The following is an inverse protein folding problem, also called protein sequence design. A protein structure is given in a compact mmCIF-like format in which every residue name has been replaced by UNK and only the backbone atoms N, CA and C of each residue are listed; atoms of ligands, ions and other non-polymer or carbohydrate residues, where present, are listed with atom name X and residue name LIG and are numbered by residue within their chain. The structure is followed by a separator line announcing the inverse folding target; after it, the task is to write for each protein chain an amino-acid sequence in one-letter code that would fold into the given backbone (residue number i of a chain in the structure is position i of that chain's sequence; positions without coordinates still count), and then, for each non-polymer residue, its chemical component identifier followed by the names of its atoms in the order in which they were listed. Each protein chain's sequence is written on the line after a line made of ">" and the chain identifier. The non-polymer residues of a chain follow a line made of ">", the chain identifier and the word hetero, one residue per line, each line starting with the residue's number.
data_IF_999583681270
#
_entry.id   IF_999583681270
#
_cell.length_a   1.000
_cell.length_b   1.000
_cell.length_c   1.000
_cell.angle_alpha   90.00
_cell.angle_beta   90.00
_cell.angle_gamma   90.00
#
_symmetry.space_group_name_H-M   'P 1'
#
loop_
_entity.id
_entity.type
_entity.pdbx_description
1 polymer ?
#
# COMPACT_ATOMS: atom_id res chain seq x y z
N UNK A 1 -21.11 37.69 -7.35
CA UNK A 1 -20.77 36.28 -7.10
C UNK A 1 -19.27 36.22 -8.10
N UNK A 2 -18.04 36.47 -7.95
CA UNK A 2 -16.85 36.42 -8.73
C UNK A 2 -16.28 35.01 -8.50
N UNK A 3 -16.57 34.57 -9.71
CA UNK A 3 -16.28 32.75 -9.76
C UNK A 3 -14.42 33.21 -10.48
N UNK A 4 -13.93 32.88 -9.09
CA UNK A 4 -12.64 32.89 -9.37
C UNK A 4 -12.10 31.28 -9.92
N UNK A 5 -11.94 30.92 -11.00
CA UNK A 5 -11.56 29.82 -11.48
C UNK A 5 -10.46 29.68 -10.43
N UNK A 6 -9.95 28.50 -10.25
CA UNK A 6 -9.05 28.06 -9.46
C UNK A 6 -7.36 28.64 -10.80
N UNK A 7 -6.84 28.26 -10.24
CA UNK A 7 -5.14 29.43 -10.84
C UNK A 7 -4.63 27.79 -12.13
N UNK A 8 -4.86 27.86 -13.17
CA UNK A 8 -4.34 26.83 -14.06
C UNK A 8 -3.04 26.23 -13.24
N UNK A 9 -2.30 26.61 -12.97
CA UNK A 9 -0.97 26.19 -12.45
C UNK A 9 -0.83 25.14 -11.62
N UNK A 10 -1.78 25.04 -10.07
CA UNK A 10 -2.01 24.31 -9.22
C UNK A 10 -2.15 23.04 -10.02
N UNK A 11 -3.32 22.80 -10.75
CA UNK A 11 -3.66 21.42 -11.69
C UNK A 11 -2.65 20.99 -12.31
N UNK A 12 -1.56 21.91 -13.10
CA UNK A 12 -0.91 20.99 -13.82
C UNK A 12 0.54 20.25 -12.72
N UNK A 13 0.94 20.85 -12.02
CA UNK A 13 1.72 20.32 -10.63
C UNK A 13 1.52 19.05 -10.16
N UNK A 14 0.56 18.84 -9.46
CA UNK A 14 -0.38 18.13 -9.23
C UNK A 14 -0.61 16.61 -10.13
N UNK A 15 -0.97 17.10 -11.63
CA UNK A 15 -0.67 16.02 -12.81
C UNK A 15 0.62 15.40 -12.81
N UNK A 16 1.61 16.50 -12.73
CA UNK A 16 3.21 16.30 -12.59
C UNK A 16 3.48 15.48 -12.15
N UNK A 17 3.02 15.51 -10.43
CA UNK A 17 3.79 14.80 -9.27
C UNK A 17 3.42 13.53 -9.49
N UNK A 18 1.75 13.28 -9.83
CA UNK A 18 1.30 11.95 -9.62
C UNK A 18 1.74 11.56 -10.58
N UNK A 19 1.78 11.22 -12.18
CA UNK A 19 2.91 11.04 -13.01
C UNK A 19 4.12 10.44 -12.87
N UNK A 20 4.96 11.31 -12.31
CA UNK A 20 6.32 11.11 -11.65
C UNK A 20 6.16 10.43 -10.61
N UNK A 21 5.18 10.47 -9.65
CA UNK A 21 5.34 9.14 -8.72
C UNK A 21 4.68 7.68 -9.27
N UNK A 22 3.61 7.94 -9.97
CA UNK A 22 3.11 6.44 -10.75
C UNK A 22 4.24 5.64 -11.70
N UNK A 23 5.04 6.71 -12.18
CA UNK A 23 5.99 5.88 -13.05
C UNK A 23 7.13 5.05 -12.24
N UNK A 24 7.58 6.20 -11.04
CA UNK A 24 8.62 5.47 -9.84
C UNK A 24 8.20 4.50 -9.19
N UNK A 25 6.96 4.46 -8.83
CA UNK A 25 6.07 3.23 -8.80
C UNK A 25 6.52 1.87 -9.85
N UNK A 26 6.07 2.21 -11.22
CA UNK A 26 5.91 1.47 -11.77
C UNK A 26 7.37 0.81 -12.23
N UNK A 27 8.44 1.78 -12.13
CA UNK A 27 9.73 1.06 -12.32
C UNK A 27 10.46 0.65 -11.16
N UNK A 28 10.27 0.83 -9.57
CA UNK A 28 10.58 -0.04 -9.10
C UNK A 28 9.84 -1.46 -8.76
N UNK A 29 8.94 -1.53 -8.88
CA UNK A 29 8.04 -3.02 -9.53
C UNK A 29 8.57 -3.39 -10.47
N UNK A 30 8.48 -3.01 -11.43
CA UNK A 30 9.23 -3.55 -12.90
C UNK A 30 10.55 -4.14 -12.18
N UNK A 31 11.38 -3.25 -11.68
CA UNK A 31 12.83 -3.77 -11.23
C UNK A 31 13.29 -4.52 -10.25
N UNK A 32 11.99 -4.77 -9.49
CA UNK A 32 12.06 -6.26 -8.44
C UNK A 32 11.64 -7.36 -9.01
N UNK A 33 10.83 -7.45 -10.08
CA UNK A 33 10.43 -8.51 -10.81
C UNK A 33 11.63 -9.18 -11.79
N UNK A 34 12.18 -7.83 -12.11
CA UNK A 34 13.07 -7.95 -13.11
C UNK A 34 14.48 -9.08 -12.76
N UNK A 35 14.52 -7.84 -11.35
CA UNK A 35 15.99 -8.50 -10.44
C UNK A 35 15.58 -10.01 -9.89
N UNK A 36 14.43 -10.37 -9.60
CA UNK A 36 13.99 -11.86 -8.97
C UNK A 36 14.03 -12.71 -10.37
N UNK A 37 13.51 -12.28 -11.24
CA UNK A 37 13.70 -13.58 -12.45
C UNK A 37 15.13 -13.55 -12.82
N UNK A 38 16.04 -12.43 -12.98
CA UNK A 38 17.23 -12.99 -13.54
C UNK A 38 18.32 -13.89 -12.06
N UNK A 39 17.71 -13.48 -11.13
CA UNK A 39 18.72 -14.36 -10.04
C UNK A 39 18.22 -16.17 -9.68
N UNK A 40 16.83 -16.24 -10.59
CA UNK A 40 16.03 -17.60 -10.57
C UNK A 40 16.69 -17.81 -11.92
N UNK A 41 16.46 -17.71 -12.98
CA UNK A 41 17.09 -17.86 -14.13
C UNK A 41 18.54 -18.04 -14.73
N UNK A 42 19.68 -16.98 -13.57
CA UNK A 42 20.93 -16.68 -13.99
C UNK A 42 21.46 -16.76 -12.48
N UNK A 43 21.57 -17.97 -12.21
CA UNK A 43 21.62 -17.82 -10.27
C UNK A 43 23.39 -17.42 -10.44
N UNK A 44 24.24 -17.71 -11.01
CA UNK A 44 25.81 -17.10 -10.98
C UNK A 44 25.39 -15.39 -11.48
N UNK A 45 24.84 -14.80 -11.13
CA UNK A 45 24.79 -13.66 -11.05
C UNK A 45 24.51 -12.93 -9.59
N UNK A 46 24.38 -14.15 -8.58
CA UNK A 46 24.60 -13.56 -7.45
C UNK A 46 26.20 -13.13 -7.05
N UNK A 47 27.27 -13.64 -7.76
CA UNK A 47 28.54 -13.94 -7.54
C UNK A 47 28.52 -11.88 -7.70
N UNK A 48 28.12 -11.33 -8.72
CA UNK A 48 28.08 -9.91 -9.07
C UNK A 48 27.18 -9.51 -7.85
N UNK A 49 26.13 -9.83 -7.49
CA UNK A 49 25.26 -8.50 -6.99
C UNK A 49 25.04 -8.86 -5.71
N UNK A 50 25.42 -10.02 -5.24
CA UNK A 50 25.17 -10.78 -3.72
C UNK A 50 26.26 -9.42 -2.63
N UNK A 51 27.03 -8.58 -2.91
CA UNK A 51 27.69 -7.48 -1.60
C UNK A 51 26.57 -6.82 -1.38
N UNK A 52 26.04 -6.38 -3.16
CA UNK A 52 24.91 -4.95 -3.13
C UNK A 52 23.42 -5.75 -3.03
N UNK A 53 23.46 -7.44 -3.21
CA UNK A 53 22.07 -7.39 -2.98
C UNK A 53 20.88 -6.82 -1.83
N UNK A 54 21.41 -6.64 -0.41
CA UNK A 54 20.39 -6.33 0.60
C UNK A 54 19.87 -4.84 -0.09
N UNK A 55 21.00 -3.68 -0.59
CA UNK A 55 19.97 -2.42 -0.82
C UNK A 55 19.13 -2.54 -2.60
N UNK A 56 19.90 -3.48 -3.21
CA UNK A 56 18.70 -3.75 -4.72
C UNK A 56 17.43 -4.32 -4.50
N UNK A 57 17.29 -5.48 -3.06
CA UNK A 57 16.13 -5.38 -2.62
C UNK A 57 15.43 -4.61 -1.76
N UNK A 58 15.75 -3.81 -0.82
CA UNK A 58 15.33 -3.26 0.27
C UNK A 58 15.11 -1.56 -0.43
N UNK A 59 15.86 -1.00 -1.54
CA UNK A 59 15.34 0.40 -2.34
C UNK A 59 13.95 0.08 -2.51
N UNK A 60 13.82 -0.70 -3.68
CA UNK A 60 13.09 -0.69 -4.26
C UNK A 60 11.32 -1.16 -4.03
N UNK A 61 11.50 -2.07 -2.92
CA UNK A 61 10.29 -2.31 -2.24
C UNK A 61 10.18 -1.33 -1.11
N UNK A 62 11.18 -0.56 -0.62
CA UNK A 62 10.22 0.54 0.17
C UNK A 62 9.97 2.15 -0.92
N UNK A 63 10.34 1.79 -1.86
CA UNK A 63 10.09 2.97 -2.75
C UNK A 63 9.00 2.52 -2.75
N UNK A 64 8.33 1.32 -3.79
CA UNK A 64 6.56 1.18 -4.48
C UNK A 64 5.81 0.93 -3.10
N UNK A 65 6.35 0.73 -2.14
CA UNK A 65 5.34 0.61 -0.89
C UNK A 65 5.15 1.82 -0.31
N UNK A 66 6.05 2.95 -0.35
CA UNK A 66 5.37 4.13 0.26
C UNK A 66 4.54 4.74 -0.93
N UNK A 67 5.17 4.49 -2.38
CA UNK A 67 4.24 5.03 -3.11
C UNK A 67 2.81 4.15 -3.08
N UNK A 68 2.88 3.30 -3.15
CA UNK A 68 1.69 2.36 -2.73
C UNK A 68 0.10 3.54 -2.10
N UNK A 69 0.62 4.22 -0.83
CA UNK A 69 0.33 4.84 -0.10
C UNK A 69 -0.31 6.14 -0.75
N UNK A 70 0.57 6.90 -1.11
CA UNK A 70 1.03 8.42 -1.64
C UNK A 70 0.32 8.25 -3.08
N UNK A 71 0.46 7.12 -3.84
CA UNK A 71 -0.83 7.50 -5.27
C UNK A 71 -2.16 7.60 -4.63
N UNK A 72 -3.03 6.74 -3.80
CA UNK A 72 -3.79 6.93 -3.93
C UNK A 72 -4.93 8.45 -3.44
N UNK A 73 -3.87 8.88 -2.63
CA UNK A 73 -3.97 10.61 -1.83
C UNK A 73 -3.66 11.45 -2.72
N UNK A 74 -2.73 11.53 -4.07
CA UNK A 74 -2.52 12.15 -5.16
C UNK A 74 -3.74 12.40 -5.89
N UNK A 75 -4.63 10.71 -6.16
CA UNK A 75 -5.57 10.70 -7.04
C UNK A 75 -6.90 10.99 -6.90
N UNK A 76 -6.73 11.10 -5.80
CA UNK A 76 -8.63 10.82 -5.12
C UNK A 76 -8.18 12.82 -4.05
N UNK A 77 -7.20 13.27 -4.26
CA UNK A 77 -7.24 14.57 -3.23
C UNK A 77 -7.63 15.55 -3.64
N UNK A 78 -7.47 15.92 -4.98
CA UNK A 78 -7.89 17.14 -5.87
C UNK A 78 -9.88 16.83 -5.64
N UNK A 79 -10.20 15.36 -5.90
CA UNK A 79 -12.05 15.31 -6.46
C UNK A 79 -12.59 15.13 -4.81
N UNK A 80 -12.16 14.66 -4.31
CA UNK A 80 -12.39 13.98 -2.28
C UNK A 80 -12.08 14.94 -1.95
N UNK A 81 -11.04 16.11 -1.91
CA UNK A 81 -10.46 17.24 -1.20
C UNK A 81 -10.05 17.08 -0.11
N UNK A 82 -8.98 17.41 0.07
CA UNK A 82 -7.77 17.08 0.55
C UNK A 82 -8.13 16.29 2.29
N UNK A 83 -9.11 17.60 3.22
CA UNK A 83 -9.39 17.06 4.07
C UNK A 83 -9.95 15.67 4.15
N UNK A 84 -10.84 15.55 3.46
CA UNK A 84 -11.19 13.91 3.66
C UNK A 84 -10.61 12.91 3.05
N UNK A 85 -10.02 12.76 2.34
CA UNK A 85 -8.93 11.71 1.86
C UNK A 85 -7.90 11.72 2.98
N UNK A 86 -7.27 12.75 3.70
CA UNK A 86 -5.96 12.23 4.89
C UNK A 86 -7.38 12.00 5.74
N UNK A 87 -8.69 12.72 6.19
CA UNK A 87 -9.48 11.81 7.49
C UNK A 87 -9.69 10.28 6.97
N UNK A 88 -9.65 9.75 5.93
CA UNK A 88 -9.46 8.24 5.33
C UNK A 88 -8.16 7.38 5.60
N UNK A 89 -8.02 8.40 5.18
CA UNK A 89 -6.36 8.01 5.36
C UNK A 89 -5.76 7.53 6.89
N UNK A 90 -5.85 8.46 7.50
CA UNK A 90 -5.67 8.17 9.46
C UNK A 90 -6.69 6.97 9.56
N UNK A 91 -7.80 7.69 9.28
CA UNK A 91 -9.01 6.49 9.71
C UNK A 91 -8.16 4.79 9.16
N UNK A 92 -8.00 4.41 8.14
CA UNK A 92 -7.25 2.92 7.25
C UNK A 92 -6.04 2.43 7.88
N UNK A 93 -5.32 3.79 8.10
CA UNK A 93 -3.75 3.44 9.18
C UNK A 93 -4.31 3.24 10.37
N UNK A 94 -5.18 4.02 11.24
CA UNK A 94 -5.15 4.06 12.39
C UNK A 94 -5.98 2.39 12.44
N UNK A 95 -6.64 1.96 12.06
CA UNK A 95 -7.78 0.48 12.21
C UNK A 95 -6.84 -0.44 11.77
N UNK A 96 -6.02 -0.39 10.35
CA UNK A 96 -4.99 -1.65 9.80
C UNK A 96 -3.90 -2.14 10.65
N UNK A 97 -2.95 -0.47 11.31
CA UNK A 97 -2.57 -0.69 11.89
C UNK A 97 -2.32 -1.16 13.43
N UNK A 98 -3.95 -0.92 14.01
CA UNK A 98 -4.04 -1.56 15.27
C UNK A 98 -4.51 -3.31 15.12
N UNK A 99 -5.08 -3.92 13.74
CA UNK A 99 -5.26 -4.61 13.34
C UNK A 99 -3.71 -5.98 12.98
N UNK A 100 -3.12 -4.85 12.62
CA UNK A 100 -1.58 -5.27 12.73
C UNK A 100 -0.99 -6.00 13.79
N UNK A 101 -1.09 -4.75 14.49
CA UNK A 101 -0.32 -5.07 15.88
C UNK A 101 -0.71 -6.47 17.03
N UNK A 102 -2.51 -6.11 16.33
CA UNK A 102 -2.99 -7.31 17.10
C UNK A 102 -2.64 -8.63 16.83
N UNK A 103 -2.69 -9.00 15.78
CA UNK A 103 -1.90 -10.12 14.89
C UNK A 103 -0.77 -10.73 15.63
N UNK A 104 -0.02 -9.29 14.96
CA UNK A 104 1.75 -10.02 15.30
C UNK A 104 2.07 -10.04 16.74
N UNK A 105 1.66 -9.47 17.39
CA UNK A 105 1.74 -9.81 19.06
C UNK A 105 0.80 -10.90 19.93
N UNK A 106 0.20 -11.34 18.99
CA UNK A 106 -0.59 -12.47 19.56
C UNK A 106 -1.83 -11.82 20.42
N UNK A 107 -1.71 -10.63 20.80
CA UNK A 107 -2.81 -9.80 22.16
C UNK A 107 -3.99 -10.56 22.21
N UNK A 108 -4.93 -10.58 21.48
CA UNK A 108 -6.16 -11.17 21.31
C UNK A 108 -6.17 -12.83 20.86
N UNK A 109 -5.99 -13.79 21.57
CA UNK A 109 -6.25 -15.21 21.65
C UNK A 109 -7.21 -15.75 22.04
N UNK A 110 -7.93 -16.53 21.37
CA UNK A 110 -9.58 -17.15 21.66
C UNK A 110 -9.33 -18.49 21.71
N UNK A 111 -9.08 -19.21 22.42
CA UNK A 111 -9.26 -20.56 22.60
C UNK A 111 -7.86 -21.23 22.07
N UNK A 112 -6.96 -20.46 22.13
CA UNK A 112 -5.55 -21.08 21.52
C UNK A 112 -5.73 -20.26 19.50
N UNK A 113 -6.43 -19.53 19.29
CA UNK A 113 -6.30 -18.76 18.23
C UNK A 113 -6.19 -17.24 18.19
N UNK A 114 -4.53 -17.14 16.93
CA UNK A 114 -5.00 -15.61 17.55
C UNK A 114 -5.54 -14.57 16.38
N UNK A 115 -5.93 -14.05 16.73
CA UNK A 115 -7.29 -13.22 16.40
C UNK A 115 -6.50 -11.83 15.63
N UNK A 116 -7.01 -10.77 14.75
CA UNK A 116 -7.85 -11.58 13.57
C UNK A 116 -7.08 -12.88 12.63
N UNK A 117 -6.05 -12.71 12.54
CA UNK A 117 -5.20 -13.32 11.22
C UNK A 117 -4.51 -14.38 11.78
N UNK A 118 -4.26 -14.88 13.02
CA UNK A 118 -3.26 -15.94 13.25
C UNK A 118 -2.47 -15.22 14.14
N UNK A 119 -1.32 -16.44 14.69
CA UNK A 119 0.12 -15.49 14.69
C UNK A 119 1.08 -15.11 13.76
N UNK A 120 1.50 -14.56 13.36
CA UNK A 120 2.62 -13.81 12.04
C UNK A 120 3.73 -12.71 13.01
N UNK A 121 4.66 -12.88 11.61
CA UNK A 121 5.74 -12.03 12.19
C UNK A 121 6.20 -11.56 10.85
N UNK A 122 6.26 -9.90 10.81
CA UNK A 122 6.91 -9.65 9.99
C UNK A 122 9.21 -9.90 9.66
N UNK A 123 9.30 -10.28 8.62
CA UNK A 123 10.81 -10.22 8.36
C UNK A 123 11.42 -9.10 8.53
N UNK A 124 13.00 -8.97 9.23
CA UNK A 124 13.57 -7.86 9.09
C UNK A 124 13.57 -7.08 7.75
N UNK A 125 13.78 -7.76 6.53
CA UNK A 125 13.83 -7.07 5.66
C UNK A 125 13.17 -6.00 5.34
N UNK A 126 11.57 -6.18 6.00
CA UNK A 126 11.01 -5.12 5.68
C UNK A 126 10.89 -3.33 6.49
N UNK A 127 12.11 -3.04 6.87
CA UNK A 127 12.87 -2.51 7.50
C UNK A 127 12.37 -1.58 8.86
N UNK A 128 12.20 -0.31 9.25
CA UNK A 128 11.61 -0.25 10.41
C UNK A 128 10.73 -0.73 11.05
N UNK A 129 10.34 -0.95 11.88
CA UNK A 129 9.01 -1.61 12.54
C UNK A 129 8.37 -0.43 13.77
N UNK A 130 6.97 -0.38 13.65
CA UNK A 130 5.97 0.62 14.79
C UNK A 130 5.91 -0.96 16.08
N UNK A 131 6.60 -0.17 16.89
CA UNK A 131 6.34 -1.33 18.35
C UNK A 131 7.60 -2.21 18.09
N UNK A 132 8.22 -2.53 17.11
CA UNK A 132 9.03 -3.19 16.60
C UNK A 132 8.63 -4.74 16.10
N UNK A 133 7.23 -4.47 15.69
CA UNK A 133 6.33 -5.44 15.31
C UNK A 133 5.75 -5.34 13.58
N UNK A 134 5.18 -3.80 13.33
CA UNK A 134 4.60 -3.81 11.87
C UNK A 134 5.56 -3.04 11.17
N UNK A 135 5.77 -3.66 10.03
CA UNK A 135 6.83 -2.03 9.16
C UNK A 135 5.82 -0.38 9.16
N UNK A 136 6.35 0.18 9.11
CA UNK A 136 5.80 1.59 8.77
C UNK A 136 4.76 1.74 7.71
N UNK A 137 5.20 0.86 7.08
CA UNK A 137 4.71 0.96 5.83
C UNK A 137 3.07 0.35 5.23
N UNK A 138 2.94 -0.30 6.42
CA UNK A 138 1.91 -1.67 6.57
C UNK A 138 0.50 -0.72 6.47
N UNK A 139 0.62 -0.14 8.01
CA UNK A 139 -0.73 0.77 7.98
C UNK A 139 -1.23 1.52 6.91
N UNK A 140 -0.27 2.25 6.32
CA UNK A 140 -0.57 2.95 4.66
C UNK A 140 -1.14 2.47 4.11
N UNK A 141 -0.67 0.89 3.32
CA UNK A 141 -1.21 0.24 2.53
C UNK A 141 -2.62 -0.12 2.90
N UNK A 142 -3.12 -0.43 4.30
CA UNK A 142 -4.24 -1.05 4.64
C UNK A 142 -4.92 0.26 3.63
N UNK A 143 -4.82 1.69 4.25
CA UNK A 143 -5.90 2.71 3.60
C UNK A 143 -5.67 2.70 1.72
N UNK A 144 -4.43 2.41 1.33
CA UNK A 144 -4.33 2.30 -0.23
C UNK A 144 -5.28 1.03 -0.60
N UNK A 145 -5.23 0.04 -0.24
CA UNK A 145 -6.19 -0.90 -0.55
C UNK A 145 -7.43 -1.13 -0.32
N UNK A 146 -7.57 -0.55 0.74
CA UNK A 146 -9.27 0.01 0.92
C UNK A 146 -9.62 0.84 0.12
N UNK A 147 -9.48 2.22 -0.55
CA UNK A 147 -9.42 3.08 -1.37
C UNK A 147 -10.24 2.47 -2.76
N UNK A 148 -8.97 1.65 -3.12
CA UNK A 148 -8.94 1.30 -4.18
C UNK A 148 -9.62 -0.12 -4.86
N UNK A 149 -9.84 -0.78 -3.98
CA UNK A 149 -10.77 -1.51 -3.65
C UNK A 149 -12.35 -1.83 -3.68
N UNK A 150 -12.57 -0.19 -3.17
CA UNK A 150 -14.12 0.49 -2.96
C UNK A 150 -14.33 1.50 -4.60
N UNK A 151 -13.18 1.32 -4.87
CA UNK A 151 -13.55 2.45 -6.53
C UNK A 151 -13.35 1.47 -7.50
N UNK A 152 -12.61 0.12 -7.50
CA UNK A 152 -13.01 -0.87 -8.49
C UNK A 152 -14.77 -1.33 -8.32
N UNK A 153 -14.73 -1.65 -6.91
CA UNK A 153 -16.01 -2.04 -6.52
C UNK A 153 -17.65 -1.39 -6.79
N UNK A 154 -17.28 0.21 -7.03
CA UNK A 154 -18.27 0.84 -7.60
C UNK A 154 -17.97 0.90 -9.05
N UNK A 155 -17.13 0.37 -9.87
CA UNK A 155 -17.24 0.12 -11.23
C UNK A 155 -18.18 -0.98 -11.75
N UNK A 156 -18.18 -2.31 -11.02
CA UNK A 156 -18.96 -2.87 -10.84
C UNK A 156 -20.28 -3.02 -10.23
N UNK A 157 -20.97 -2.72 -9.33
CA UNK A 157 -22.57 -2.15 -8.87
C UNK A 157 -22.17 -0.83 -8.28
N UNK A 158 -23.08 -0.50 -8.84
CA UNK A 158 -23.73 0.98 -8.38
C UNK A 158 -24.58 0.56 -6.61
N UNK A 159 -24.89 -0.59 -6.58
CA UNK A 159 -25.44 -0.84 -5.36
C UNK A 159 -24.44 0.02 -3.89
N UNK A 160 -25.09 0.76 -3.31
CA UNK A 160 -24.29 0.67 -1.79
C UNK A 160 -23.91 -0.33 -1.56
N UNK A 161 -24.63 -1.27 -0.63
CA UNK A 161 -24.53 -2.23 0.24
C UNK A 161 -23.48 -3.08 -0.93
N UNK A 162 -23.89 -3.24 -1.73
CA UNK A 162 -23.13 -4.17 -2.89
C UNK A 162 -21.73 -3.94 -3.17
N UNK A 163 -21.15 -2.21 -3.56
CA UNK A 163 -20.51 -2.12 -3.53
C UNK A 163 -19.19 -1.94 -2.29
N UNK A 164 -19.83 -2.25 -1.15
CA UNK A 164 -19.42 -2.10 0.05
C UNK A 164 -18.92 -3.86 0.27
N UNK A 165 -19.82 -5.00 0.23
CA UNK A 165 -19.42 -6.32 0.31
C UNK A 165 -18.71 -6.65 -0.92
N UNK A 166 -18.62 -6.21 -1.93
CA UNK A 166 -17.62 -6.49 -3.35
C UNK A 166 -16.51 -5.71 -2.87
N UNK A 167 -16.20 -4.72 -2.55
CA UNK A 167 -15.10 -3.82 -2.16
C UNK A 167 -14.00 -4.57 -0.80
N UNK A 168 -14.55 -5.23 0.33
CA UNK A 168 -14.53 -6.05 1.09
C UNK A 168 -14.16 -7.12 0.63
N UNK A 169 -14.70 -7.66 -0.33
CA UNK A 169 -14.59 -9.31 -0.52
C UNK A 169 -12.55 -8.80 -1.48
N UNK A 170 -12.51 -7.85 -2.54
CA UNK A 170 -11.16 -7.55 -3.21
C UNK A 170 -10.85 -7.60 -2.24
N UNK A 171 -10.51 -6.69 -1.00
CA UNK A 171 -9.65 -6.50 -0.12
C UNK A 171 -9.15 -7.52 0.50
N UNK A 172 -9.78 -8.80 1.15
CA UNK A 172 -9.85 -9.96 1.86
C UNK A 172 -8.89 -10.57 0.51
N UNK A 173 -9.06 -10.82 -0.74
CA UNK A 173 -8.98 -11.61 -1.65
C UNK A 173 -7.60 -10.77 -2.00
N UNK A 174 -6.84 -9.67 -2.36
CA UNK A 174 -5.52 -8.79 -1.81
C UNK A 174 -4.90 -9.85 -0.95
N UNK A 175 -5.50 -9.60 0.32
CA UNK A 175 -4.79 -9.70 0.57
C UNK A 175 -4.21 -11.20 1.26
N UNK A 176 -5.09 -12.03 1.03
CA UNK A 176 -4.51 -13.81 0.76
C UNK A 176 -3.71 -13.84 -0.22
N UNK A 177 -3.56 -13.20 -1.09
CA UNK A 177 -2.64 -13.47 -2.10
C UNK A 177 -1.22 -12.35 -2.17
N UNK A 178 -1.40 -11.93 -1.07
CA UNK A 178 0.15 -11.70 -0.64
C UNK A 178 1.02 -12.43 0.76
N UNK A 179 0.04 -13.37 1.17
CA UNK A 179 0.60 -14.06 2.37
C UNK A 179 1.24 -15.31 1.44
#
# INVERSE_FOLDING_TARGET
>A
MSNSDPSPTLEGNYDLLFRFAFWLFVGAISFSVAGMLLLRLVPSSMAIFGPIYTKLVKTPTWTFMTLLALLPLLMYGPTLGWKKISLIAAWGCIIGGASELIGTTGWLNVGGIALPFGEYEYTQWLGPKIAGHVPYFIPPSWFAMSIVSLDLARRVTTQRVGSLLLGTLFMVLWDVSLD
#
